data_IF_507017254061
#
_entry.id   IF_507017254061
#
_cell.length_a   1.000
_cell.length_b   1.000
_cell.length_c   1.000
_cell.angle_alpha   90.00
_cell.angle_beta   90.00
_cell.angle_gamma   90.00
#
_symmetry.space_group_name_H-M   'P 1'
#
loop_
_entity.id
_entity.type
_entity.pdbx_description
1 polymer ?
#
# COMPACT_ATOMS: atom_id res chain seq x y z
N UNK A 1 5.60 -30.92 -13.21
CA UNK A 1 5.46 -29.89 -12.99
C UNK A 1 6.70 -29.08 -13.41
N UNK A 2 6.95 -28.60 -14.34
CA UNK A 2 8.09 -27.33 -14.32
C UNK A 2 7.77 -26.19 -13.54
N UNK A 3 9.03 -26.17 -12.87
CA UNK A 3 10.22 -25.22 -11.44
C UNK A 3 9.87 -24.02 -12.61
N UNK A 4 9.55 -22.66 -11.94
CA UNK A 4 10.05 -21.78 -12.40
C UNK A 4 11.53 -20.93 -11.24
N UNK A 5 12.68 -21.62 -11.96
CA UNK A 5 14.04 -21.41 -11.31
C UNK A 5 14.35 -19.21 -11.52
N UNK A 6 14.27 -18.70 -10.44
CA UNK A 6 14.49 -17.33 -10.85
C UNK A 6 15.66 -16.79 -10.00
N UNK A 7 16.77 -16.17 -10.47
CA UNK A 7 18.29 -15.58 -9.71
C UNK A 7 17.36 -14.61 -8.39
N UNK A 8 17.96 -15.12 -6.84
CA UNK A 8 18.54 -13.70 -6.23
C UNK A 8 17.73 -12.42 -6.29
N UNK A 9 18.42 -11.58 -7.54
CA UNK A 9 18.05 -10.55 -8.16
C UNK A 9 16.89 -10.20 -8.76
N UNK A 10 16.46 -11.29 -9.54
CA UNK A 10 14.98 -11.55 -9.73
C UNK A 10 13.59 -11.29 -8.95
N UNK A 11 14.15 -12.35 -7.81
CA UNK A 11 13.10 -12.44 -6.49
C UNK A 11 12.85 -11.04 -5.94
N UNK A 12 14.70 -10.35 -5.90
CA UNK A 12 13.91 -8.86 -5.23
C UNK A 12 13.60 -8.30 -5.59
N UNK A 13 13.81 -7.99 -7.15
CA UNK A 13 13.20 -6.60 -8.15
C UNK A 13 11.72 -7.16 -7.98
N UNK A 14 11.27 -8.48 -8.17
CA UNK A 14 9.68 -8.78 -8.09
C UNK A 14 9.01 -8.35 -6.61
N UNK A 15 10.27 -8.86 -6.05
CA UNK A 15 9.62 -8.37 -4.41
C UNK A 15 9.37 -6.77 -4.33
N UNK A 16 10.06 -5.95 -4.53
CA UNK A 16 9.75 -4.31 -4.66
C UNK A 16 8.64 -3.73 -5.59
N UNK A 17 8.57 -4.51 -6.57
CA UNK A 17 7.59 -4.34 -7.53
C UNK A 17 6.45 -4.73 -6.91
N UNK A 18 6.42 -5.50 -6.42
CA UNK A 18 4.93 -6.35 -5.71
C UNK A 18 4.56 -5.76 -4.27
N UNK A 19 5.62 -4.70 -4.20
CA UNK A 19 4.86 -3.62 -2.70
C UNK A 19 4.52 -1.93 -3.60
N UNK A 20 4.68 -1.77 -5.38
CA UNK A 20 4.57 -0.74 -5.74
C UNK A 20 5.71 0.17 -5.62
N UNK A 21 6.79 -0.26 -5.41
CA UNK A 21 7.78 1.09 -5.33
C UNK A 21 8.66 1.04 -6.20
N UNK A 22 8.02 0.49 -7.45
CA UNK A 22 8.71 0.77 -8.76
C UNK A 22 8.33 0.74 -9.94
N UNK A 23 8.67 2.17 -10.49
CA UNK A 23 7.43 2.37 -11.94
C UNK A 23 6.78 4.00 -11.17
N UNK A 24 6.13 4.79 -12.76
CA UNK A 24 5.70 5.94 -12.49
C UNK A 24 4.67 5.45 -11.27
N UNK A 25 4.30 6.89 -10.51
CA UNK A 25 2.98 6.45 -9.86
C UNK A 25 1.61 6.76 -10.42
N UNK A 26 0.39 5.91 -10.29
CA UNK A 26 -0.82 5.92 -11.33
C UNK A 26 -1.11 7.59 -10.76
N UNK A 27 -2.38 8.01 -11.70
CA UNK A 27 -3.25 9.08 -11.32
C UNK A 27 -4.19 9.02 -10.13
N UNK A 28 -4.41 10.09 -9.57
CA UNK A 28 -4.70 10.65 -8.24
C UNK A 28 -6.28 9.73 -8.71
N UNK A 29 -6.84 8.81 -8.10
CA UNK A 29 -8.53 8.36 -7.67
C UNK A 29 -8.01 7.16 -7.08
N UNK A 30 -9.53 7.19 -6.68
CA UNK A 30 -9.86 6.30 -5.60
C UNK A 30 -9.44 4.46 -5.73
N UNK A 31 -9.96 4.83 -7.07
CA UNK A 31 -9.65 3.36 -7.82
C UNK A 31 -8.09 2.91 -7.52
N UNK A 32 -7.24 3.75 -7.84
CA UNK A 32 -5.66 3.24 -7.78
C UNK A 32 -5.59 3.06 -6.79
N UNK A 33 -5.77 3.69 -5.19
CA UNK A 33 -5.74 3.99 -4.11
C UNK A 33 -5.89 2.41 -3.37
N UNK A 34 -7.65 2.19 -4.10
CA UNK A 34 -7.79 0.66 -3.11
C UNK A 34 -6.86 -0.25 -4.21
N UNK A 35 -6.99 -0.51 -5.59
CA UNK A 35 -5.88 -1.57 -5.94
C UNK A 35 -4.23 -0.87 -5.41
N UNK A 36 -4.16 -0.06 -4.84
CA UNK A 36 -2.66 0.04 -4.09
C UNK A 36 -2.49 -1.00 -2.92
N UNK A 37 -3.84 -1.11 -2.49
CA UNK A 37 -4.32 -1.55 -0.86
C UNK A 37 -4.81 -3.04 -1.47
N UNK A 38 -5.21 -3.18 -2.18
CA UNK A 38 -5.55 -4.80 -3.07
C UNK A 38 -3.69 -5.44 -3.09
N UNK A 39 -3.18 -4.94 -3.53
CA UNK A 39 -1.55 -4.81 -3.77
C UNK A 39 -1.00 -5.50 -2.61
N UNK A 40 -0.79 -4.66 -1.63
CA UNK A 40 0.00 -4.64 -0.11
C UNK A 40 -0.73 -5.07 0.88
N UNK A 41 -2.48 -4.92 0.81
CA UNK A 41 -2.88 -5.93 1.79
C UNK A 41 -3.28 -5.12 2.53
N UNK A 42 -2.06 -4.41 3.46
CA UNK A 42 -2.74 -3.80 4.63
C UNK A 42 -1.88 -2.63 4.68
N UNK A 43 -2.03 -1.79 5.29
CA UNK A 43 -1.84 -0.38 5.60
C UNK A 43 -1.31 -0.02 7.63
N UNK A 44 -0.29 -0.38 8.05
CA UNK A 44 -0.34 -0.29 9.42
C UNK A 44 -0.79 1.38 10.13
N UNK A 45 -1.28 1.46 11.04
CA UNK A 45 -1.74 2.72 11.85
C UNK A 45 -0.63 2.74 12.61
N UNK A 46 -0.01 4.01 12.72
CA UNK A 46 0.94 4.56 13.45
C UNK A 46 0.54 5.63 14.27
N UNK A 47 0.42 5.84 15.67
CA UNK A 47 0.29 6.87 16.12
C UNK A 47 1.47 8.34 16.16
N UNK A 48 2.19 7.45 15.91
CA UNK A 48 3.89 8.80 16.04
C UNK A 48 3.50 9.82 14.69
N UNK A 49 4.07 10.93 14.97
CA UNK A 49 4.51 12.10 13.56
C UNK A 49 5.29 12.82 14.11
N UNK A 50 6.71 11.96 13.89
CA UNK A 50 7.53 13.28 13.76
C UNK A 50 7.75 14.09 12.21
N UNK A 51 7.34 13.68 11.68
CA UNK A 51 7.03 14.28 10.13
C UNK A 51 5.24 14.30 10.01
N UNK A 52 5.13 13.33 9.63
CA UNK A 52 3.73 12.63 9.39
C UNK A 52 3.43 11.18 9.95
N UNK A 53 2.26 10.94 9.98
CA UNK A 53 1.97 9.56 10.46
C UNK A 53 2.85 8.22 9.47
N UNK A 54 2.99 7.10 9.65
CA UNK A 54 3.41 5.73 8.83
C UNK A 54 2.41 5.96 7.61
N UNK A 55 1.06 5.53 8.16
CA UNK A 55 -0.15 5.48 6.88
C UNK A 55 -0.59 6.01 5.81
N UNK A 56 0.46 7.39 6.18
CA UNK A 56 0.03 8.61 5.23
C UNK A 56 1.25 8.49 4.39
N UNK A 57 2.62 8.28 4.85
CA UNK A 57 3.74 8.35 3.80
C UNK A 57 4.44 7.39 3.73
N UNK A 58 3.52 5.84 4.00
CA UNK A 58 3.53 4.69 3.01
C UNK A 58 2.53 4.91 1.72
N UNK A 59 1.39 4.99 1.85
CA UNK A 59 0.74 5.85 0.57
C UNK A 59 1.45 6.70 0.05
N UNK A 60 1.87 8.19 0.12
CA UNK A 60 2.72 8.94 -0.57
C UNK A 60 3.71 8.16 -1.33
N UNK A 61 4.59 7.38 -0.81
CA UNK A 61 5.58 6.89 -1.87
C UNK A 61 5.13 5.73 -2.42
N UNK A 62 3.98 5.47 -2.53
CA UNK A 62 3.39 4.54 -4.15
C UNK A 62 2.69 5.41 -4.82
N UNK A 63 2.00 6.28 -4.41
CA UNK A 63 0.47 7.06 -4.98
C UNK A 63 1.41 8.35 -5.77
N UNK A 64 2.34 8.65 -4.88
CA UNK A 64 3.30 10.24 -4.99
C UNK A 64 1.70 11.41 -4.24
N UNK A 65 1.93 12.34 -4.97
CA UNK A 65 0.73 13.30 -4.78
C UNK A 65 -0.67 12.70 -4.77
N UNK A 66 -1.83 12.58 -3.78
CA UNK A 66 -2.87 11.67 -3.61
C UNK A 66 -3.81 12.11 -2.93
N UNK A 67 -5.52 12.68 -3.02
CA UNK A 67 -6.38 13.23 -2.02
C UNK A 67 -6.52 11.94 -0.86
N UNK A 68 -6.26 12.59 0.32
CA UNK A 68 -6.70 12.09 1.37
C UNK A 68 -8.02 11.49 1.70
N UNK A 69 -9.12 11.90 0.89
CA UNK A 69 -10.58 11.88 0.75
C UNK A 69 -10.72 10.30 0.71
N UNK A 70 -10.00 9.84 -0.40
CA UNK A 70 -9.81 8.70 -1.15
C UNK A 70 -10.26 7.75 -0.19
N UNK A 71 -8.87 7.67 0.47
CA UNK A 71 -8.87 7.02 1.53
C UNK A 71 -9.84 6.39 2.80
N UNK A 72 -10.07 7.75 2.84
CA UNK A 72 -11.57 8.06 4.14
C UNK A 72 -13.14 8.14 3.42
N UNK A 73 -13.05 7.69 2.18
CA UNK A 73 -14.26 7.31 1.35
C UNK A 73 -14.13 5.63 1.38
N UNK A 74 -13.03 5.05 0.85
CA UNK A 74 -12.90 3.93 1.15
C UNK A 74 -13.16 3.17 2.09
N UNK A 75 -12.43 4.00 3.78
CA UNK A 75 -12.80 3.31 4.60
C UNK A 75 -14.34 3.69 5.36
N UNK A 76 -15.14 4.70 5.28
CA UNK A 76 -15.99 5.15 5.94
C UNK A 76 -17.57 5.03 5.26
N UNK A 77 -16.98 5.51 3.92
CA UNK A 77 -18.22 5.72 2.88
C UNK A 77 -18.56 4.33 2.29
N UNK A 78 -17.72 4.13 1.11
CA UNK A 78 -17.83 2.94 0.54
C UNK A 78 -17.55 1.36 1.08
N UNK A 79 -16.95 1.45 2.08
CA UNK A 79 -16.34 0.37 3.45
C UNK A 79 -15.99 -1.08 2.50
N UNK A 80 -15.36 -0.49 1.68
CA UNK A 80 -14.20 -1.43 1.23
C UNK A 80 -12.98 -1.59 1.56
N UNK A 81 -12.49 -0.96 2.61
CA UNK A 81 -11.41 -1.14 3.66
C UNK A 81 -12.09 -1.09 4.82
N UNK A 82 -11.19 -1.88 5.70
CA UNK A 82 -11.87 -1.68 7.58
C UNK A 82 -10.41 -1.43 8.25
N UNK A 83 -10.72 -1.36 9.48
CA UNK A 83 -9.73 -0.76 10.42
C UNK A 83 -9.46 -2.10 11.24
N UNK A 84 -8.50 -3.02 12.19
CA UNK A 84 -8.52 -4.13 12.32
C UNK A 84 -7.85 -3.98 13.54
N UNK A 85 -7.24 -4.70 14.53
CA UNK A 85 -6.28 -4.96 15.17
C UNK A 85 -5.78 -6.64 14.95
N UNK A 86 -4.24 -6.42 13.82
CA UNK A 86 -3.64 -7.39 13.45
C UNK A 86 -2.43 -7.39 14.01
N UNK A 87 -1.71 -8.26 14.05
CA UNK A 87 -0.62 -8.51 14.83
C UNK A 87 0.02 -7.32 15.90
N UNK A 88 -0.57 -7.26 16.67
CA UNK A 88 -0.01 -5.69 17.78
C UNK A 88 1.12 -6.62 19.06
N UNK A 89 1.42 -7.92 19.19
CA UNK A 89 1.61 -8.41 19.88
C UNK A 89 2.66 -9.66 19.08
N UNK A 90 3.71 -9.85 18.01
CA UNK A 90 4.13 -11.12 17.66
C UNK A 90 5.97 -10.56 18.05
#
# INVERSE_FOLDING_TARGET
MDVLKITPQEARRTAVAAQRLAGPYPADTKDNLLDLMQQIRCLQLDPIRAVERTQYLVLWSRLGQYSRDHLHQLLYEDRHLFEYWAHAAS
#
